data_IF_528964362676
#
_entry.id   IF_528964362676
#
_cell.length_a   1.000
_cell.length_b   1.000
_cell.length_c   1.000
_cell.angle_alpha   90.00
_cell.angle_beta   90.00
_cell.angle_gamma   90.00
#
_symmetry.space_group_name_H-M   'P 1'
#
loop_
_entity.id
_entity.type
_entity.pdbx_description
1 polymer ?
#
# COMPACT_ATOMS: atom_id res chain seq x y z
N UNK A 1 67.30 -27.05 72.46
CA UNK A 1 65.68 -27.98 71.39
C UNK A 1 65.91 -27.18 70.65
N UNK A 2 65.41 -27.88 69.85
CA UNK A 2 65.30 -27.50 68.37
C UNK A 2 64.57 -26.41 67.41
N UNK A 3 65.26 -26.34 66.40
CA UNK A 3 65.17 -25.01 65.29
C UNK A 3 63.92 -25.47 64.38
N UNK A 4 63.34 -24.63 63.56
CA UNK A 4 62.62 -23.02 63.34
C UNK A 4 61.04 -23.29 62.57
N UNK A 5 60.40 -21.99 62.44
CA UNK A 5 60.16 -21.26 60.32
C UNK A 5 59.11 -20.25 60.57
N UNK A 6 59.51 -19.57 59.95
CA UNK A 6 58.37 -17.90 59.85
C UNK A 6 57.43 -18.60 58.67
N UNK A 7 56.12 -17.80 59.13
CA UNK A 7 56.18 -16.81 58.02
C UNK A 7 54.05 -16.04 57.95
N UNK A 8 54.61 -14.39 56.96
CA UNK A 8 53.34 -13.94 56.96
C UNK A 8 52.29 -13.76 56.74
N UNK A 9 51.86 -12.50 56.80
CA UNK A 9 51.13 -11.68 55.80
C UNK A 9 49.48 -11.82 56.27
N UNK A 10 48.75 -10.58 56.03
CA UNK A 10 47.52 -10.26 55.56
C UNK A 10 46.41 -10.04 56.33
N UNK A 11 46.17 -9.11 57.74
CA UNK A 11 44.98 -8.29 57.81
C UNK A 11 44.47 -7.95 56.44
N UNK A 12 43.19 -7.90 56.53
CA UNK A 12 41.78 -7.65 55.53
C UNK A 12 40.92 -8.73 55.42
N UNK A 13 40.14 -9.91 56.19
CA UNK A 13 39.11 -10.41 55.83
C UNK A 13 38.03 -10.49 56.93
N UNK A 14 37.85 -9.32 57.14
CA UNK A 14 37.02 -8.94 58.25
C UNK A 14 35.49 -7.71 57.62
N UNK A 15 35.47 -7.01 56.53
CA UNK A 15 34.45 -6.26 55.81
C UNK A 15 34.45 -6.51 54.64
N UNK A 16 34.05 -7.92 54.19
CA UNK A 16 33.38 -7.71 53.22
C UNK A 16 32.65 -9.73 52.98
N UNK A 17 31.95 -9.52 53.74
CA UNK A 17 31.04 -10.42 53.14
C UNK A 17 29.53 -10.46 53.70
N UNK A 18 29.52 -8.95 53.88
CA UNK A 18 28.09 -8.33 54.17
C UNK A 18 27.34 -7.15 53.13
N UNK A 19 27.76 -7.58 51.87
CA UNK A 19 27.67 -6.87 50.57
C UNK A 19 27.23 -7.79 49.27
N UNK A 20 27.53 -8.73 49.60
CA UNK A 20 26.68 -9.95 48.27
C UNK A 20 25.43 -10.23 47.95
N UNK A 21 24.21 -9.71 48.97
CA UNK A 21 23.36 -9.67 48.93
C UNK A 21 22.66 -8.49 48.01
N UNK A 22 22.80 -8.23 46.83
CA UNK A 22 22.44 -7.07 46.27
C UNK A 22 22.75 -7.01 45.38
N UNK A 23 21.17 -7.18 44.15
CA UNK A 23 21.60 -7.39 42.46
C UNK A 23 21.64 -8.55 41.89
N UNK A 24 20.50 -9.42 42.29
CA UNK A 24 20.05 -10.30 41.26
C UNK A 24 19.39 -9.24 40.29
N UNK A 25 20.26 -8.79 39.10
CA UNK A 25 19.68 -8.33 38.01
C UNK A 25 18.23 -9.37 37.71
N UNK A 26 17.23 -8.68 38.24
CA UNK A 26 15.28 -9.82 37.68
C UNK A 26 15.57 -9.44 35.94
N UNK A 27 16.41 -10.27 35.41
CA UNK A 27 16.59 -10.25 34.00
C UNK A 27 14.92 -9.95 33.65
N UNK A 28 14.17 -9.02 32.80
CA UNK A 28 12.82 -8.76 32.77
C UNK A 28 12.34 -9.88 31.80
N UNK A 29 11.12 -10.54 32.73
CA UNK A 29 10.66 -11.87 31.86
C UNK A 29 10.39 -11.69 30.40
N UNK A 30 10.68 -12.80 29.89
CA UNK A 30 10.58 -13.11 28.35
C UNK A 30 9.53 -12.77 27.97
N UNK A 31 8.93 -11.53 27.14
CA UNK A 31 7.62 -11.56 26.73
C UNK A 31 7.41 -12.63 25.63
N UNK A 32 6.71 -13.30 25.70
CA UNK A 32 6.17 -14.03 24.22
C UNK A 32 5.08 -13.86 23.72
N UNK A 33 5.08 -13.07 22.42
CA UNK A 33 3.63 -12.75 21.33
C UNK A 33 3.47 -13.46 20.69
N UNK A 34 2.20 -13.26 20.39
CA UNK A 34 0.92 -14.19 19.51
C UNK A 34 0.43 -12.75 18.84
N UNK A 35 1.00 -13.08 17.65
CA UNK A 35 0.08 -12.45 16.53
C UNK A 35 -1.31 -12.82 16.29
N UNK A 36 -2.48 -12.41 16.11
CA UNK A 36 -3.66 -12.47 16.15
C UNK A 36 -4.35 -11.82 15.83
N UNK A 37 -4.47 -11.73 14.37
CA UNK A 37 -4.76 -10.68 13.51
C UNK A 37 -6.63 -11.62 12.73
N UNK A 38 -7.60 -11.15 13.44
CA UNK A 38 -8.92 -11.60 13.13
C UNK A 38 -10.45 -11.12 12.89
N UNK A 39 -10.98 -10.83 12.10
CA UNK A 39 -12.27 -10.80 12.04
C UNK A 39 -13.41 -10.85 13.50
N UNK A 40 -13.46 -9.50 14.31
CA UNK A 40 -13.78 -9.98 15.70
C UNK A 40 -15.62 -10.24 15.38
N UNK A 41 -15.91 -9.79 14.61
CA UNK A 41 -17.08 -9.55 14.37
C UNK A 41 -18.56 -10.66 14.27
N UNK A 42 -17.25 -11.64 13.91
CA UNK A 42 -18.07 -13.12 13.10
C UNK A 42 -17.62 -13.98 14.81
N UNK A 43 -18.85 -14.51 15.66
CA UNK A 43 -18.94 -14.98 16.94
C UNK A 43 -17.78 -16.23 16.52
N UNK A 44 -17.79 -17.06 15.26
CA UNK A 44 -17.18 -18.66 15.63
C UNK A 44 -15.42 -18.09 15.14
N UNK A 45 -15.24 -16.88 14.78
CA UNK A 45 -13.77 -16.41 14.83
C UNK A 45 -13.33 -16.41 16.42
N UNK A 46 -13.67 -15.81 16.96
CA UNK A 46 -13.90 -15.77 18.70
C UNK A 46 -13.52 -16.95 19.28
N UNK A 47 -14.44 -18.14 18.79
CA UNK A 47 -14.30 -19.49 19.53
C UNK A 47 -13.21 -20.05 19.18
N UNK A 48 -12.75 -19.82 17.67
CA UNK A 48 -11.33 -20.29 17.12
C UNK A 48 -10.10 -19.58 18.28
N UNK A 49 -10.11 -18.39 18.17
CA UNK A 49 -8.94 -17.58 19.09
C UNK A 49 -9.45 -18.05 20.46
N UNK A 50 -10.59 -18.35 21.05
CA UNK A 50 -10.31 -19.07 22.23
C UNK A 50 -9.77 -20.11 22.79
N UNK A 51 -9.95 -21.23 22.04
CA UNK A 51 -8.95 -21.80 21.52
C UNK A 51 -7.83 -22.12 21.25
N UNK A 52 -7.19 -20.93 20.39
CA UNK A 52 -6.01 -20.66 20.28
C UNK A 52 -5.24 -19.86 21.53
N UNK A 53 -5.56 -19.07 22.06
CA UNK A 53 -5.28 -18.33 23.40
C UNK A 53 -5.12 -19.13 24.41
N UNK A 54 -6.24 -20.28 24.81
CA UNK A 54 -5.66 -21.16 25.63
C UNK A 54 -4.71 -22.24 25.06
N UNK A 55 -4.30 -22.25 24.04
CA UNK A 55 -3.07 -22.87 23.74
C UNK A 55 -1.56 -22.36 24.05
N UNK A 56 -1.65 -21.05 23.67
CA UNK A 56 -0.93 -19.77 24.01
C UNK A 56 -0.58 -19.79 24.75
N UNK A 57 -1.13 -19.76 25.92
CA UNK A 57 -1.19 -19.56 27.62
C UNK A 57 -0.29 -20.72 28.28
N UNK A 58 -0.87 -22.30 27.68
CA UNK A 58 -0.30 -23.21 28.20
C UNK A 58 1.50 -23.60 27.64
N UNK A 59 1.51 -22.61 26.41
CA UNK A 59 2.62 -22.69 25.64
C UNK A 59 3.58 -21.69 26.30
N UNK A 60 2.99 -20.64 27.24
CA UNK A 60 4.01 -19.91 27.84
C UNK A 60 3.92 -18.44 27.45
N UNK A 61 2.76 -18.30 26.39
CA UNK A 61 2.94 -16.59 25.80
C UNK A 61 2.12 -16.01 27.39
N UNK A 62 2.46 -14.46 26.58
CA UNK A 62 2.20 -13.79 27.76
C UNK A 62 1.30 -12.43 27.17
N UNK A 63 1.63 -12.50 25.60
CA UNK A 63 1.05 -10.92 25.05
C UNK A 63 0.26 -11.86 23.84
N UNK A 64 -1.07 -10.90 23.88
CA UNK A 64 -1.42 -11.19 22.31
C UNK A 64 -1.61 -9.34 21.79
N UNK A 65 -0.80 -9.84 20.59
CA UNK A 65 -1.03 -8.57 19.51
C UNK A 65 -2.09 -8.62 18.54
N UNK A 66 -3.20 -8.25 18.97
CA UNK A 66 -4.62 -8.69 18.35
C UNK A 66 -4.95 -7.04 17.01
N UNK A 67 -5.12 -7.73 16.01
CA UNK A 67 -5.42 -6.99 14.99
C UNK A 67 -6.50 -6.80 14.28
N UNK A 68 -7.52 -6.35 13.99
CA UNK A 68 -8.75 -6.17 12.61
C UNK A 68 -8.88 -4.91 12.51
N UNK A 69 -9.06 -5.11 11.47
CA UNK A 69 -9.81 -4.17 10.25
C UNK A 69 -10.83 -3.13 10.62
N UNK A 70 -11.24 -3.12 11.49
CA UNK A 70 -12.60 -3.10 12.15
C UNK A 70 -11.92 -1.57 12.92
N UNK A 71 -10.96 -1.99 13.81
CA UNK A 71 -10.01 -1.00 14.81
C UNK A 71 -10.26 0.29 14.28
N UNK A 72 -10.21 0.70 12.59
CA UNK A 72 -10.38 2.10 12.18
C UNK A 72 -11.75 2.65 12.07
N UNK A 73 -12.44 2.07 12.47
CA UNK A 73 -14.19 2.15 11.65
C UNK A 73 -14.95 1.61 13.09
N UNK A 74 -14.78 1.09 14.49
CA UNK A 74 -15.01 1.35 15.72
C UNK A 74 -16.49 1.80 15.70
N UNK A 75 -17.11 3.11 15.35
CA UNK A 75 -18.19 4.04 15.28
C UNK A 75 -19.17 3.19 14.70
N UNK A 76 -18.69 2.46 13.65
CA UNK A 76 -19.81 2.13 12.80
C UNK A 76 -20.06 0.35 13.22
N UNK A 77 -19.47 -0.53 14.77
CA UNK A 77 -20.00 -1.60 15.23
C UNK A 77 -20.92 -1.36 16.11
N UNK A 78 -21.86 -2.66 15.53
CA UNK A 78 -22.48 -3.13 16.24
C UNK A 78 -22.52 -3.70 18.01
N UNK A 79 -23.60 -4.11 18.64
CA UNK A 79 -23.78 -4.44 20.04
C UNK A 79 -22.59 -6.12 19.96
N UNK A 80 -23.04 -6.69 19.05
CA UNK A 80 -22.46 -7.92 18.75
C UNK A 80 -20.58 -7.89 18.66
N UNK A 81 -20.66 -6.91 18.05
CA UNK A 81 -18.90 -7.10 17.66
C UNK A 81 -18.04 -6.16 19.37
N UNK A 82 -19.24 -5.95 20.07
CA UNK A 82 -18.44 -5.01 21.54
C UNK A 82 -19.20 -6.60 22.27
N UNK A 83 -19.64 -7.35 22.13
CA UNK A 83 -19.66 -8.30 22.97
C UNK A 83 -18.60 -9.33 22.82
N UNK A 84 -18.35 -9.32 21.44
CA UNK A 84 -17.03 -10.43 21.21
C UNK A 84 -15.41 -9.69 21.78
N UNK A 85 -15.92 -8.51 21.72
CA UNK A 85 -14.67 -7.62 22.75
C UNK A 85 -14.50 -8.10 23.68
N UNK A 86 -15.59 -7.91 24.30
CA UNK A 86 -15.56 -8.09 25.78
C UNK A 86 -15.45 -9.56 26.25
N UNK A 87 -16.13 -10.96 25.56
CA UNK A 87 -15.56 -12.42 25.47
C UNK A 87 -14.02 -12.20 25.84
N UNK A 88 -13.19 -11.85 24.89
CA UNK A 88 -11.81 -11.89 24.64
C UNK A 88 -11.36 -11.26 25.88
N UNK A 89 -11.77 -9.86 26.65
CA UNK A 89 -10.87 -9.61 27.34
C UNK A 89 -11.55 -10.22 28.96
N UNK A 90 -12.17 -11.07 28.85
CA UNK A 90 -12.42 -12.18 29.72
C UNK A 90 -11.91 -13.48 30.19
N UNK A 91 -11.82 -13.75 28.90
CA UNK A 91 -10.25 -14.65 28.44
C UNK A 91 -9.09 -14.59 28.30
N UNK A 92 -8.44 -13.27 28.27
CA UNK A 92 -7.31 -12.99 28.53
C UNK A 92 -6.82 -12.46 29.57
N UNK A 93 -7.56 -11.87 30.96
CA UNK A 93 -7.94 -11.84 32.05
C UNK A 93 -7.70 -13.42 32.60
N UNK A 94 -8.79 -14.37 32.20
CA UNK A 94 -8.47 -15.70 32.80
C UNK A 94 -7.82 -16.31 32.49
N UNK A 95 -6.62 -15.97 31.26
CA UNK A 95 -5.58 -16.82 31.30
C UNK A 95 -4.10 -16.22 31.77
N UNK A 96 -4.62 -14.82 32.47
CA UNK A 96 -3.31 -14.10 31.96
C UNK A 96 -2.58 -13.49 31.20
N UNK A 97 -3.22 -13.10 29.99
CA UNK A 97 -2.52 -12.92 28.86
C UNK A 97 -2.68 -11.57 28.68
N UNK A 98 -1.95 -10.79 28.10
CA UNK A 98 -1.74 -9.33 28.05
C UNK A 98 -2.89 -8.94 26.48
N UNK A 99 -3.87 -7.91 26.34
CA UNK A 99 -4.10 -7.72 24.87
C UNK A 99 -3.43 -6.77 24.57
N UNK A 100 -2.76 -6.30 23.35
CA UNK A 100 -2.40 -5.20 23.22
C UNK A 100 -2.86 -4.99 21.64
N UNK A 101 -3.65 -3.97 21.74
CA UNK A 101 -4.22 -4.16 20.10
C UNK A 101 -3.65 -3.07 19.10
N UNK A 102 -3.43 -4.02 18.26
CA UNK A 102 -2.96 -2.19 16.65
C UNK A 102 -3.56 -2.03 16.38
N UNK A 103 -2.97 -0.59 16.58
CA UNK A 103 -4.34 0.53 15.47
C UNK A 103 -2.83 1.20 14.97
N UNK A 104 -3.40 2.34 14.60
CA UNK A 104 -2.55 3.31 13.37
C UNK A 104 -1.92 2.82 12.13
N UNK A 105 -3.17 2.21 11.36
CA UNK A 105 -2.36 1.01 10.37
C UNK A 105 -2.43 2.28 9.29
N UNK A 106 -0.94 2.88 9.29
CA UNK A 106 -0.24 3.95 8.69
C UNK A 106 0.82 2.65 7.24
N UNK A 107 0.44 3.28 6.23
CA UNK A 107 1.00 2.85 5.33
C UNK A 107 0.39 1.48 4.15
N UNK A 108 -0.19 0.66 5.20
CA UNK A 108 -1.49 -0.10 4.37
C UNK A 108 -2.59 0.71 5.13
N UNK A 109 -3.23 1.68 4.77
CA UNK A 109 -4.42 2.10 4.92
C UNK A 109 -5.61 2.28 4.89
N UNK A 110 -6.14 1.43 3.84
CA UNK A 110 -7.40 0.84 3.45
C UNK A 110 -8.05 1.19 5.00
N UNK A 111 -8.21 0.87 5.67
CA UNK A 111 -9.20 0.67 6.71
C UNK A 111 -9.49 2.11 7.16
N UNK A 112 -8.11 2.93 7.17
CA UNK A 112 -8.72 4.33 7.64
C UNK A 112 -9.13 5.27 6.40
N UNK A 113 -8.74 4.97 5.27
CA UNK A 113 -9.34 5.44 4.10
C UNK A 113 -10.71 5.01 3.76
N UNK A 114 -11.01 4.11 4.67
CA UNK A 114 -12.97 3.96 4.51
C UNK A 114 -13.94 5.18 4.91
N UNK A 115 -13.09 5.81 5.84
CA UNK A 115 -13.76 7.17 6.40
C UNK A 115 -13.75 8.14 5.40
N UNK A 116 -12.47 8.40 4.15
CA UNK A 116 -12.77 9.39 3.47
C UNK A 116 -11.57 8.62 2.32
N UNK A 117 -11.76 8.39 1.09
CA UNK A 117 -10.86 8.07 0.40
C UNK A 117 -10.18 8.81 -0.41
N UNK A 118 -10.35 10.18 -0.04
CA UNK A 118 -10.04 11.17 -0.72
C UNK A 118 -8.58 11.50 0.12
N UNK A 119 -8.31 10.95 1.15
CA UNK A 119 -7.04 11.21 2.21
C UNK A 119 -6.13 10.11 1.78
N UNK A 120 -5.60 9.14 0.57
CA UNK A 120 -4.34 8.68 0.12
C UNK A 120 -3.64 9.38 -0.73
N UNK A 121 -2.48 8.87 -0.10
CA UNK A 121 -1.20 9.75 -0.64
C UNK A 121 -1.10 9.59 -1.94
N UNK A 122 -1.27 10.68 -3.26
CA UNK A 122 -1.61 10.81 -4.31
C UNK A 122 -0.08 11.51 -5.46
N UNK A 123 -0.24 10.72 -6.21
CA UNK A 123 0.98 11.08 -7.13
C UNK A 123 0.60 11.88 -7.69
N UNK A 124 1.25 13.22 -8.61
CA UNK A 124 1.06 14.10 -9.57
C UNK A 124 0.98 13.31 -11.00
N UNK A 125 -0.28 14.16 -11.47
CA UNK A 125 0.03 14.90 -12.99
C UNK A 125 -0.28 15.94 -13.06
N UNK A 126 0.92 16.25 -14.20
CA UNK A 126 1.20 18.17 -14.40
C UNK A 126 1.27 18.53 -15.46
N UNK A 127 0.56 19.09 -15.86
CA UNK A 127 0.34 19.97 -17.19
C UNK A 127 -0.62 18.95 -18.59
N UNK A 128 -1.15 17.87 -18.14
CA UNK A 128 -1.04 16.66 -19.37
C UNK A 128 -2.59 18.00 -20.58
N UNK A 129 -2.44 17.22 -21.64
CA UNK A 129 -3.04 17.39 -22.22
C UNK A 129 -4.43 17.68 -22.98
N UNK A 130 -5.43 17.91 -22.87
CA UNK A 130 -6.93 17.45 -22.86
C UNK A 130 -7.07 18.71 -24.45
N UNK A 131 -7.90 17.81 -25.10
CA UNK A 131 -8.51 18.88 -26.22
C UNK A 131 -10.24 18.43 -25.75
N UNK A 132 -10.80 19.48 -26.30
CA UNK A 132 -12.48 19.90 -26.19
C UNK A 132 -13.53 18.44 -27.62
N UNK A 133 -13.83 17.90 -27.38
CA UNK A 133 -14.24 17.30 -28.88
C UNK A 133 -16.24 16.34 -27.84
N UNK A 134 -17.13 17.07 -28.76
CA UNK A 134 -18.34 16.43 -28.51
C UNK A 134 -19.05 17.05 -26.98
N UNK A 135 -18.38 18.28 -26.96
CA UNK A 135 -18.70 18.91 -24.93
C UNK A 135 -17.76 18.21 -23.92
N UNK A 136 -17.16 17.47 -24.50
CA UNK A 136 -16.11 16.94 -23.26
C UNK A 136 -14.44 17.48 -23.37
N UNK A 137 -13.96 17.32 -22.68
CA UNK A 137 -12.28 17.37 -22.63
C UNK A 137 -11.81 16.15 -22.28
N UNK A 138 -10.72 15.19 -23.16
CA UNK A 138 -10.44 14.06 -23.45
C UNK A 138 -9.02 13.92 -23.29
N UNK A 139 -8.52 13.05 -22.19
CA UNK A 139 -6.77 13.20 -22.45
C UNK A 139 -6.45 12.80 -24.07
N UNK A 140 -5.23 13.89 -24.81
CA UNK A 140 -4.82 13.80 -25.74
C UNK A 140 -2.87 14.20 -25.58
N UNK A 141 -2.04 12.79 -25.86
CA UNK A 141 -0.57 12.98 -25.53
C UNK A 141 -0.30 13.56 -26.32
N UNK A 142 0.55 14.60 -25.57
CA UNK A 142 1.96 15.34 -25.82
C UNK A 142 2.65 14.49 -26.98
N UNK A 143 3.12 13.81 -26.97
CA UNK A 143 3.80 12.77 -28.08
C UNK A 143 3.34 11.38 -28.45
N UNK A 144 3.57 11.14 -29.43
CA UNK A 144 3.80 9.51 -29.87
C UNK A 144 3.89 8.92 -28.58
N UNK A 145 2.38 7.45 -28.37
CA UNK A 145 2.48 6.83 -27.56
C UNK A 145 1.84 5.24 -27.52
N UNK A 146 2.88 4.20 -27.01
CA UNK A 146 2.24 3.17 -28.07
C UNK A 146 3.19 2.25 -28.29
N UNK A 147 3.17 0.97 -28.38
CA UNK A 147 4.03 -0.31 -28.81
C UNK A 147 4.03 -0.61 -29.91
N UNK A 148 5.53 -0.89 -30.65
CA UNK A 148 5.90 -1.54 -31.64
C UNK A 148 5.13 -2.63 -31.72
N UNK A 149 4.75 -3.41 -32.58
CA UNK A 149 4.11 -4.71 -32.44
C UNK A 149 3.09 -5.21 -31.34
N UNK A 150 2.66 -4.61 -30.95
CA UNK A 150 1.52 -4.85 -30.01
C UNK A 150 0.43 -6.02 -30.19
N UNK A 151 0.55 -6.30 -31.43
CA UNK A 151 -0.38 -7.18 -31.27
C UNK A 151 0.29 -8.60 -31.81
N UNK A 152 1.97 -8.53 -31.86
CA UNK A 152 2.37 -9.78 -31.84
C UNK A 152 3.21 -10.28 -32.92
N UNK A 153 2.28 -10.42 -33.66
CA UNK A 153 2.16 -11.05 -35.45
C UNK A 153 3.52 -11.16 -36.21
N UNK A 154 4.65 -9.80 -35.51
CA UNK A 154 5.92 -9.59 -35.60
C UNK A 154 6.61 -9.34 -34.27
N UNK A 155 7.14 -10.89 -33.76
CA UNK A 155 8.12 -10.76 -32.85
C UNK A 155 9.12 -9.75 -32.81
N UNK A 156 9.90 -9.19 -33.99
CA UNK A 156 11.01 -8.68 -34.65
C UNK A 156 10.74 -7.05 -34.32
N UNK A 157 9.17 -6.98 -34.18
CA UNK A 157 9.55 -5.41 -33.30
C UNK A 157 9.20 -4.91 -32.44
N UNK A 158 9.51 -6.20 -31.07
CA UNK A 158 10.19 -5.53 -30.42
C UNK A 158 11.44 -5.78 -29.62
N UNK A 159 12.07 -4.63 -28.73
CA UNK A 159 13.36 -4.32 -28.92
C UNK A 159 14.32 -5.27 -28.63
N UNK A 160 14.06 -6.07 -28.03
CA UNK A 160 14.52 -7.66 -27.39
C UNK A 160 13.43 -9.02 -26.88
N UNK A 161 14.25 -9.82 -26.68
CA UNK A 161 13.19 -11.06 -26.12
C UNK A 161 14.31 -11.99 -25.79
N UNK A 162 13.86 -12.71 -24.91
CA UNK A 162 14.48 -14.03 -24.45
C UNK A 162 14.48 -15.23 -25.86
N UNK A 163 15.27 -16.23 -26.05
CA UNK A 163 14.87 -17.18 -26.85
C UNK A 163 13.50 -18.17 -26.88
N UNK A 164 13.10 -18.38 -25.32
CA UNK A 164 12.53 -18.97 -24.87
C UNK A 164 10.74 -18.62 -25.73
N UNK A 165 10.90 -17.05 -25.90
CA UNK A 165 9.57 -16.49 -26.58
C UNK A 165 9.65 -16.61 -27.75
N UNK A 166 8.45 -17.64 -28.29
CA UNK A 166 8.57 -17.75 -29.83
C UNK A 166 6.89 -16.90 -30.44
N UNK A 167 6.44 -16.86 -31.70
CA UNK A 167 5.25 -16.87 -32.23
C UNK A 167 4.36 -17.73 -32.16
N UNK A 168 3.11 -18.09 -31.79
CA UNK A 168 2.19 -18.61 -32.52
C UNK A 168 0.65 -18.54 -32.20
N UNK A 169 0.56 -18.35 -33.94
CA UNK A 169 -1.45 -18.45 -34.26
C UNK A 169 -1.13 -16.38 -34.35
N UNK A 170 -0.17 -15.65 -34.68
CA UNK A 170 0.07 -14.24 -34.13
C UNK A 170 0.16 -13.73 -33.39
N UNK A 171 0.07 -14.67 -31.63
CA UNK A 171 -0.06 -14.41 -30.03
C UNK A 171 2.11 -14.57 -30.19
N UNK A 172 2.52 -13.95 -28.98
CA UNK A 172 3.43 -14.29 -28.06
C UNK A 172 3.18 -15.61 -27.55
N UNK A 173 4.22 -16.80 -27.64
CA UNK A 173 4.14 -17.93 -26.70
C UNK A 173 5.35 -18.20 -25.53
N UNK A 174 5.20 -18.79 -24.51
CA UNK A 174 6.16 -19.07 -23.62
C UNK A 174 5.75 -20.21 -23.44
N UNK A 175 6.81 -21.56 -23.69
CA UNK A 175 6.28 -23.23 -24.01
C UNK A 175 7.36 -23.97 -22.58
N UNK A 176 6.80 -24.08 -21.18
CA UNK A 176 7.73 -25.17 -20.85
C UNK A 176 9.32 -24.33 -20.38
N UNK A 177 8.87 -23.66 -20.06
CA UNK A 177 10.52 -22.35 -19.70
C UNK A 177 11.34 -22.69 -18.67
N UNK A 178 11.21 -24.14 -17.79
CA UNK A 178 11.79 -25.28 -17.26
C UNK A 178 13.09 -24.18 -16.22
N UNK A 179 12.11 -22.65 -15.92
CA UNK A 179 12.95 -21.88 -14.79
C UNK A 179 13.84 -20.93 -15.29
N UNK A 180 13.99 -20.86 -16.80
CA UNK A 180 14.47 -20.18 -17.10
C UNK A 180 13.86 -18.73 -17.60
N UNK A 181 14.39 -17.49 -17.64
CA UNK A 181 13.74 -16.55 -17.89
C UNK A 181 13.04 -16.33 -19.36
N UNK A 182 11.54 -16.03 -19.80
CA UNK A 182 10.93 -15.81 -20.68
C UNK A 182 10.18 -14.54 -21.25
N UNK A 183 10.89 -13.29 -21.71
CA UNK A 183 10.44 -12.13 -21.11
C UNK A 183 10.77 -11.48 -22.80
N UNK A 184 9.64 -10.58 -23.30
CA UNK A 184 9.99 -9.69 -24.50
C UNK A 184 10.22 -8.20 -23.78
N UNK A 185 10.86 -7.47 -24.11
CA UNK A 185 11.19 -5.62 -24.17
C UNK A 185 10.82 -4.94 -24.87
N UNK A 186 10.27 -3.85 -24.37
CA UNK A 186 10.35 -2.49 -25.66
C UNK A 186 10.56 -1.45 -24.33
N UNK A 187 11.70 -0.34 -24.77
CA UNK A 187 11.47 0.82 -24.32
C UNK A 187 11.02 1.97 -24.70
N UNK A 188 10.37 2.46 -23.62
CA UNK A 188 9.29 3.45 -23.71
C UNK A 188 10.05 4.91 -23.77
N UNK A 189 8.78 5.99 -24.52
CA UNK A 189 9.33 6.98 -24.12
C UNK A 189 8.09 7.59 -23.53
N UNK A 190 8.80 8.60 -22.49
CA UNK A 190 7.60 9.06 -21.53
C UNK A 190 7.61 10.42 -21.16
N UNK A 191 6.50 10.78 -20.70
CA UNK A 191 6.59 12.32 -20.11
C UNK A 191 6.30 12.09 -19.37
N UNK A 192 7.51 13.00 -18.52
CA UNK A 192 7.46 12.67 -16.76
C UNK A 192 5.65 13.36 -15.68
N UNK A 193 5.77 12.85 -14.82
CA UNK A 193 4.51 13.40 -14.31
C UNK A 193 2.97 13.35 -15.14
N UNK A 194 3.16 11.86 -15.70
CA UNK A 194 1.68 11.18 -16.50
C UNK A 194 1.48 10.10 -16.08
N UNK A 195 0.15 9.75 -16.57
CA UNK A 195 -0.43 8.76 -15.92
C UNK A 195 -0.58 7.83 -17.22
N UNK A 196 -0.37 6.02 -17.21
CA UNK A 196 -0.08 5.42 -18.53
C UNK A 196 -1.00 4.08 -17.92
N UNK A 197 -1.44 3.44 -18.92
CA UNK A 197 -2.01 2.32 -18.97
C UNK A 197 -1.48 1.33 -19.50
N UNK A 198 -1.42 0.19 -19.62
CA UNK A 198 -0.87 -1.11 -20.41
C UNK A 198 -2.27 -2.32 -20.40
N UNK A 199 -2.54 -2.23 -21.36
CA UNK A 199 -3.68 -3.48 -21.25
C UNK A 199 -2.96 -4.28 -22.52
N UNK A 200 -3.45 -5.94 -22.26
CA UNK A 200 -2.92 -6.66 -22.68
C UNK A 200 -3.83 -8.04 -22.75
N UNK A 201 -4.20 -8.87 -23.81
CA UNK A 201 -4.66 -10.37 -23.45
C UNK A 201 -3.42 -11.77 -23.32
N UNK A 202 -4.30 -11.69 -22.01
CA UNK A 202 -3.45 -13.16 -21.32
C UNK A 202 -4.07 -14.72 -21.26
N UNK A 203 -3.45 -15.66 -21.88
CA UNK A 203 -4.05 -17.00 -22.15
C UNK A 203 -2.84 -18.12 -21.41
N UNK A 204 -3.40 -19.16 -20.85
CA UNK A 204 -2.16 -20.34 -20.09
C UNK A 204 -3.20 -21.21 -20.17
N UNK A 205 -2.58 -22.49 -20.26
CA UNK A 205 -2.57 -23.33 -20.19
C UNK A 205 -1.83 -24.61 -19.05
N UNK A 206 -2.54 -25.03 -18.03
CA UNK A 206 -1.68 -26.02 -17.57
C UNK A 206 0.03 -25.17 -16.65
N UNK A 207 0.03 -23.30 -17.01
CA UNK A 207 1.09 -22.46 -16.67
C UNK A 207 1.67 -22.92 -15.36
N UNK A 208 2.48 -23.01 -15.16
CA UNK A 208 3.54 -23.20 -13.93
C UNK A 208 4.50 -21.91 -13.40
N UNK A 209 3.90 -20.52 -13.26
CA UNK A 209 5.18 -19.43 -12.95
C UNK A 209 3.77 -18.16 -12.81
N UNK A 210 4.57 -17.24 -13.08
CA UNK A 210 3.88 -16.04 -12.74
C UNK A 210 3.83 -15.34 -13.74
N UNK A 211 2.57 -15.00 -14.45
CA UNK A 211 2.64 -14.20 -15.79
C UNK A 211 2.95 -12.77 -15.39
N UNK A 212 3.87 -11.83 -15.64
CA UNK A 212 4.17 -10.53 -15.71
C UNK A 212 4.21 -9.41 -16.40
N UNK A 213 3.85 -8.16 -16.02
CA UNK A 213 4.25 -6.96 -17.10
C UNK A 213 4.70 -6.42 -15.72
N UNK A 214 5.51 -5.41 -16.30
CA UNK A 214 6.95 -4.53 -15.68
C UNK A 214 7.12 -3.38 -16.19
N UNK A 215 6.63 -2.39 -15.68
CA UNK A 215 7.33 -1.07 -16.38
C UNK A 215 9.02 -0.88 -15.15
N UNK A 216 10.03 -0.70 -15.46
CA UNK A 216 11.47 -0.68 -15.26
C UNK A 216 12.17 0.36 -15.31
N UNK A 217 12.71 1.48 -14.51
CA UNK A 217 13.70 2.28 -14.59
C UNK A 217 14.79 2.21 -13.59
N UNK A 218 16.07 1.68 -13.96
CA UNK A 218 17.27 1.55 -13.43
C UNK A 218 17.43 0.32 -12.42
N UNK A 219 16.25 -0.50 -12.71
CA UNK A 219 15.91 -1.44 -11.83
C UNK A 219 14.95 -1.45 -10.97
N UNK A 220 14.32 -0.23 -10.72
CA UNK A 220 13.31 0.26 -10.15
C UNK A 220 11.61 0.04 -10.76
N UNK A 221 10.52 -0.63 -10.24
CA UNK A 221 9.57 -0.92 -10.73
C UNK A 221 8.63 0.65 -10.71
N UNK A 222 7.85 0.81 -11.60
CA UNK A 222 7.11 2.02 -11.48
C UNK A 222 5.70 1.45 -11.34
N UNK A 223 5.08 -0.03 -11.85
CA UNK A 223 3.73 -0.76 -10.87
C UNK A 223 4.31 -2.48 -10.19
N UNK A 224 3.08 -2.10 -9.62
CA UNK A 224 3.30 -2.86 -8.58
C UNK A 224 1.89 -4.34 -8.70
N UNK A 225 1.16 -4.13 -9.27
CA UNK A 225 0.02 -5.03 -9.69
C UNK A 225 0.39 -6.13 -10.21
N UNK A 226 -0.49 -7.34 -9.48
CA UNK A 226 -0.47 -8.55 -9.87
C UNK A 226 -1.69 -8.61 -10.72
N UNK A 227 -1.24 -9.94 -11.79
CA UNK A 227 -2.37 -9.56 -13.02
C UNK A 227 -3.28 -10.83 -12.45
N UNK A 228 -3.25 -11.38 -11.53
CA UNK A 228 -4.30 -12.16 -11.12
C UNK A 228 -4.65 -13.98 -11.91
N UNK A 229 -3.56 -13.98 -12.87
CA UNK A 229 -3.43 -15.36 -14.30
C UNK A 229 -3.50 -16.17 -13.70
N UNK A 230 -4.32 -16.89 -14.04
CA UNK A 230 -4.96 -18.05 -13.52
C UNK A 230 -3.70 -19.37 -14.24
N UNK A 231 -3.60 -20.68 -13.68
CA UNK A 231 -2.98 -21.53 -14.30
C UNK A 231 -3.27 -21.56 -15.52
N UNK A 232 -5.04 -22.30 -15.78
CA UNK A 232 -5.16 -22.55 -16.90
C UNK A 232 -6.54 -21.37 -17.08
N UNK A 233 -6.15 -20.53 -18.24
CA UNK A 233 -7.50 -19.94 -18.46
C UNK A 233 -7.52 -19.51 -20.01
N UNK A 234 -9.04 -19.18 -20.31
CA UNK A 234 -8.94 -18.48 -21.77
C UNK A 234 -8.25 -16.97 -22.31
N UNK A 235 -8.31 -16.28 -23.11
CA UNK A 235 -7.94 -14.97 -23.47
C UNK A 235 -8.76 -14.13 -22.42
N UNK A 236 -8.24 -13.68 -21.55
CA UNK A 236 -8.47 -12.30 -20.62
C UNK A 236 -7.44 -10.94 -20.75
N UNK A 237 -8.13 -9.99 -20.71
CA UNK A 237 -7.61 -8.98 -20.72
C UNK A 237 -6.76 -8.35 -19.51
N UNK A 238 -6.36 -7.84 -19.17
CA UNK A 238 -5.17 -7.61 -17.77
C UNK A 238 -4.73 -6.21 -17.90
N UNK A 239 -4.64 -5.51 -16.90
CA UNK A 239 -4.35 -4.20 -16.88
C UNK A 239 -3.36 -3.88 -15.89
N UNK A 240 -2.42 -2.65 -16.25
CA UNK A 240 -1.39 -2.44 -15.27
C UNK A 240 -1.32 -0.78 -15.99
N UNK A 241 -1.37 0.05 -14.51
CA UNK A 241 -1.10 1.50 -14.01
C UNK A 241 -0.17 1.92 -13.50
N UNK A 242 0.68 3.36 -14.30
CA UNK A 242 1.76 3.35 -13.59
C UNK A 242 1.61 4.96 -13.88
N UNK A 243 2.26 5.73 -12.79
CA UNK A 243 2.67 7.47 -12.88
C UNK A 243 3.94 7.23 -13.49
N UNK A 244 4.50 8.05 -14.49
CA UNK A 244 5.53 8.30 -15.12
C UNK A 244 7.00 8.75 -13.71
N UNK A 245 6.58 9.29 -12.79
CA UNK A 245 7.33 10.15 -11.95
C UNK A 245 8.35 11.41 -12.61
N UNK A 246 9.49 10.87 -12.07
CA UNK A 246 10.27 11.89 -13.02
C UNK A 246 11.30 11.51 -13.90
N UNK A 247 10.12 10.47 -14.73
CA UNK A 247 11.46 9.94 -15.87
C UNK A 247 10.75 10.01 -17.59
N UNK A 248 11.44 10.26 -18.18
CA UNK A 248 11.52 10.40 -19.31
C UNK A 248 11.11 8.73 -20.33
N UNK A 249 11.53 7.71 -19.93
CA UNK A 249 12.34 6.62 -20.24
C UNK A 249 11.92 5.43 -19.55
N UNK A 250 11.62 4.65 -19.68
CA UNK A 250 11.37 3.21 -19.28
C UNK A 250 11.48 1.93 -19.67
N UNK A 251 11.94 0.75 -19.62
CA UNK A 251 11.65 -0.74 -20.05
C UNK A 251 10.30 -1.43 -19.78
N UNK A 252 9.16 -1.47 -20.39
CA UNK A 252 8.59 -2.12 -20.32
C UNK A 252 8.70 -3.57 -20.94
N UNK A 253 8.44 -4.68 -19.57
CA UNK A 253 8.31 -6.24 -19.70
C UNK A 253 7.63 -6.93 -19.65
N UNK A 254 7.19 -8.09 -20.76
CA UNK A 254 6.37 -8.75 -20.59
C UNK A 254 6.63 -10.25 -20.63
N UNK A 255 6.01 -10.96 -19.43
CA UNK A 255 6.73 -12.44 -19.62
C UNK A 255 6.57 -13.26 -17.87
N UNK A 256 7.70 -13.83 -17.98
CA UNK A 256 7.86 -15.01 -17.03
C UNK A 256 8.88 -14.87 -16.31
N UNK A 257 9.53 -14.61 -14.89
CA UNK A 257 10.98 -15.14 -14.10
C UNK A 257 10.81 -16.45 -13.82
N UNK A 258 9.98 -16.68 -13.50
CA UNK A 258 9.33 -18.35 -12.04
C UNK A 258 8.66 -19.36 -13.02
N UNK A 259 8.93 -18.93 -14.33
CA UNK A 259 7.92 -20.24 -15.50
C UNK A 259 8.65 -21.58 -15.35
N UNK A 260 8.06 -22.38 -15.15
CA UNK A 260 8.26 -24.11 -15.21
C UNK A 260 8.09 -24.74 -16.14
N UNK A 261 6.44 -24.79 -16.38
CA UNK A 261 5.73 -25.56 -17.44
C UNK A 261 4.44 -25.11 -17.80
N UNK A 262 3.79 -26.14 -18.94
CA UNK A 262 2.94 -25.31 -19.72
C UNK A 262 3.22 -24.17 -20.59
N UNK A 263 1.86 -23.42 -21.02
CA UNK A 263 1.84 -22.72 -21.99
C UNK A 263 1.29 -21.09 -21.64
N UNK A 264 2.00 -20.09 -21.76
CA UNK A 264 1.53 -18.67 -21.36
C UNK A 264 1.33 -17.90 -23.00
N UNK A 265 0.28 -17.40 -23.14
CA UNK A 265 -0.01 -16.41 -24.07
C UNK A 265 0.28 -15.22 -24.08
N UNK A 266 0.69 -13.95 -25.22
CA UNK A 266 -0.10 -12.34 -24.36
C UNK A 266 -0.35 -12.59 -25.87
N UNK A 267 -1.22 -11.79 -26.12
CA UNK A 267 -1.82 -10.71 -27.36
C UNK A 267 -2.39 -9.66 -26.90
N UNK A 268 -2.50 -8.64 -28.17
CA UNK A 268 -3.48 -7.72 -28.07
C UNK A 268 -2.84 -6.48 -27.21
N UNK A 269 -1.38 -6.09 -26.84
CA UNK A 269 -0.75 -5.28 -26.32
C UNK A 269 -1.17 -3.75 -26.85
N UNK A 270 -2.06 -2.86 -25.72
CA UNK A 270 -1.92 -1.26 -25.82
C UNK A 270 -1.26 -0.54 -24.81
N UNK A 271 -0.36 0.33 -25.41
CA UNK A 271 0.24 1.37 -24.27
C UNK A 271 -0.67 2.33 -24.56
N UNK A 272 -1.14 3.56 -23.66
CA UNK A 272 -1.70 4.65 -24.20
C UNK A 272 -1.35 5.70 -22.73
N UNK A 273 -1.51 6.68 -22.81
CA UNK A 273 -1.64 8.15 -21.99
C UNK A 273 -2.69 7.87 -20.96
N UNK A 274 -3.06 8.20 -20.31
CA UNK A 274 -4.90 8.34 -19.60
C UNK A 274 -4.86 9.53 -18.53
N UNK A 275 -5.92 9.69 -18.66
CA UNK A 275 -6.12 10.91 -17.38
C UNK A 275 -7.26 10.43 -16.68
N UNK A 276 -6.85 11.07 -15.21
CA UNK A 276 -8.22 11.05 -14.84
C UNK A 276 -8.65 9.75 -14.14
N UNK A 277 -7.82 9.35 -14.10
CA UNK A 277 -7.95 7.75 -13.17
C UNK A 277 -7.57 7.52 -12.14
N UNK A 278 -8.56 7.50 -10.93
CA UNK A 278 -7.99 7.20 -9.90
C UNK A 278 -8.21 9.00 -9.19
N UNK A 279 -9.34 9.98 -9.83
CA UNK A 279 -9.02 10.79 -9.69
C UNK A 279 -9.20 11.78 -7.70
N UNK A 280 -7.99 12.18 -6.76
CA UNK A 280 -8.02 12.51 -6.01
C UNK A 280 -8.57 14.33 -5.45
N UNK A 281 -9.94 14.33 -4.94
CA UNK A 281 -10.11 15.57 -4.86
C UNK A 281 -9.67 16.35 -2.95
N UNK A 282 -8.80 16.68 -3.21
CA UNK A 282 -8.61 17.40 -1.51
C UNK A 282 -7.65 18.61 -1.17
N UNK A 283 -7.87 19.43 -0.60
CA UNK A 283 -6.55 20.17 -0.57
C UNK A 283 -5.04 20.11 -0.71
N UNK A 284 -4.84 18.85 -0.38
CA UNK A 284 -3.53 18.66 -0.85
C UNK A 284 -2.91 17.81 -2.65
N UNK A 285 -3.94 17.79 -3.29
CA UNK A 285 -4.72 17.19 -4.21
C UNK A 285 -5.52 18.24 -5.45
N UNK A 286 -5.02 19.49 -5.52
CA UNK A 286 -6.09 20.31 -6.50
C UNK A 286 -6.32 19.89 -7.86
N UNK A 287 -7.19 20.27 -8.42
CA UNK A 287 -7.66 19.94 -9.78
C UNK A 287 -7.26 21.48 -10.60
N UNK A 288 -6.32 21.24 -11.09
CA UNK A 288 -6.15 22.66 -11.89
C UNK A 288 -6.13 22.60 -14.11
N UNK A 289 -7.22 23.18 -13.99
CA UNK A 289 -7.50 23.66 -15.52
C UNK A 289 -7.13 24.80 -16.26
N UNK A 290 -6.33 24.44 -16.96
CA UNK A 290 -6.20 25.85 -17.82
C UNK A 290 -6.17 25.94 -19.08
N UNK A 291 -6.39 26.82 -20.21
CA UNK A 291 -6.31 26.90 -21.49
C UNK A 291 -5.02 26.57 -21.90
N UNK A 292 -4.60 26.47 -23.14
CA UNK A 292 -2.90 26.76 -23.15
C UNK A 292 -2.18 28.04 -23.17
N UNK A 293 -2.85 29.15 -23.20
CA UNK A 293 -2.77 30.36 -23.12
C UNK A 293 -2.21 31.35 -21.51
N UNK A 294 -2.92 29.87 -20.90
CA UNK A 294 -2.87 30.03 -19.71
C UNK A 294 -3.83 30.30 -18.69
N UNK A 295 -4.93 30.62 -19.35
CA UNK A 295 -6.02 31.01 -18.50
C UNK A 295 -6.29 29.78 -17.66
N UNK A 296 -6.27 30.43 -16.59
CA UNK A 296 -7.06 29.39 -15.69
C UNK A 296 -8.58 29.04 -15.56
N UNK A 297 -9.24 27.99 -15.89
CA UNK A 297 -10.69 27.98 -15.80
C UNK A 297 -11.01 27.47 -14.05
N UNK A 298 -12.55 28.04 -14.08
CA UNK A 298 -13.13 27.46 -12.90
C UNK A 298 -14.38 26.44 -12.72
N UNK A 299 -13.97 25.49 -12.04
CA UNK A 299 -15.07 24.12 -11.85
C UNK A 299 -16.59 24.92 -11.61
N UNK A 300 -17.44 24.66 -12.26
CA UNK A 300 -18.63 24.54 -12.27
C UNK A 300 -18.91 25.95 -12.77
N UNK A 301 -18.50 26.79 -13.43
CA UNK A 301 -18.97 27.53 -14.62
C UNK A 301 -18.13 27.30 -16.03
N UNK A 302 -16.98 27.24 -16.09
CA UNK A 302 -16.09 26.72 -17.42
C UNK A 302 -16.40 25.20 -17.51
N UNK A 303 -16.34 24.46 -16.87
CA UNK A 303 -16.26 23.36 -17.15
C UNK A 303 -16.93 22.60 -15.59
N UNK A 304 -17.92 21.19 -15.99
CA UNK A 304 -18.30 21.23 -14.87
C UNK A 304 -18.38 20.84 -13.83
N UNK A 305 -18.27 20.06 -12.89
CA UNK A 305 -17.53 19.73 -11.25
C UNK A 305 -17.59 18.17 -11.58
N UNK A 306 -15.90 17.78 -11.39
CA UNK A 306 -15.39 16.58 -11.95
C UNK A 306 -15.05 15.57 -10.46
N UNK A 307 -15.61 14.54 -10.47
CA UNK A 307 -15.00 13.68 -9.49
C UNK A 307 -15.09 12.38 -10.51
N UNK A 308 -13.87 11.20 -9.67
CA UNK A 308 -14.29 9.66 -10.43
C UNK A 308 -15.26 8.95 -9.50
N UNK A 309 -16.36 8.60 -9.87
CA UNK A 309 -17.31 8.54 -9.17
C UNK A 309 -16.70 6.76 -8.40
N UNK A 310 -15.71 6.12 -9.02
CA UNK A 310 -14.96 5.21 -8.45
C UNK A 310 -14.15 4.66 -7.70
N UNK A 311 -13.54 5.80 -7.35
CA UNK A 311 -11.94 6.06 -6.68
C UNK A 311 -12.22 5.88 -5.35
N UNK A 312 -11.93 5.24 -5.08
CA UNK A 312 -11.49 4.73 -3.31
C UNK A 312 -12.89 3.81 -2.88
N UNK A 313 -13.54 3.30 -3.64
CA UNK A 313 -14.99 2.52 -3.44
C UNK A 313 -14.98 1.12 -4.15
N UNK A 314 -13.94 0.62 -4.35
CA UNK A 314 -14.12 -0.86 -5.33
C UNK A 314 -13.74 -1.52 -4.52
N UNK A 315 -13.87 -3.14 -4.21
CA UNK A 315 -15.17 -3.36 -3.62
C UNK A 315 -16.51 -2.42 -2.57
N UNK A 316 -15.17 -1.33 -1.95
CA UNK A 316 -15.80 -0.75 -0.72
C UNK A 316 -14.92 0.45 -0.65
N UNK A 317 -15.32 1.25 0.51
CA UNK A 317 -14.82 2.21 1.27
C UNK A 317 -13.09 2.30 1.16
N UNK A 318 -12.27 3.02 0.70
CA UNK A 318 -10.93 2.74 1.03
C UNK A 318 -10.27 1.84 -0.46
N UNK A 319 -10.73 1.18 -0.61
CA UNK A 319 -10.24 0.33 -1.47
C UNK A 319 -10.70 0.83 -3.11
N UNK A 320 -9.23 1.02 -4.12
CA UNK A 320 -9.18 1.18 -5.26
C UNK A 320 -9.07 -0.32 -6.32
N UNK A 321 -9.60 0.41 -7.27
CA UNK A 321 -9.70 -0.39 -8.08
C UNK A 321 -7.89 -0.17 -9.15
N UNK A 322 -7.60 -1.45 -10.23
CA UNK A 322 -6.24 -0.70 -10.93
C UNK A 322 -6.56 -0.23 -12.11
N UNK A 323 -7.55 -0.42 -12.73
CA UNK A 323 -8.08 0.18 -13.94
C UNK A 323 -9.58 0.45 -13.78
N UNK A 324 -10.21 1.37 -14.32
CA UNK A 324 -11.69 1.79 -14.74
C UNK A 324 -11.65 2.61 -15.92
N UNK A 325 -13.02 3.05 -16.32
CA UNK A 325 -12.82 4.09 -17.59
C UNK A 325 -12.82 5.18 -16.84
N UNK A 326 -12.11 5.85 -17.33
CA UNK A 326 -11.81 7.16 -16.26
C UNK A 326 -12.85 8.23 -16.20
N UNK A 327 -13.31 9.71 -15.52
CA UNK A 327 -14.46 10.20 -15.76
C UNK A 327 -13.79 11.55 -16.78
N UNK A 328 -14.57 12.53 -17.43
CA UNK A 328 -14.15 13.14 -18.72
C UNK A 328 -14.52 14.60 -17.91
N UNK A 329 -13.76 15.55 -18.65
CA UNK A 329 -14.38 16.97 -18.10
C UNK A 329 -15.40 17.39 -19.14
N UNK A 330 -16.50 17.18 -18.57
CA UNK A 330 -17.44 18.28 -19.43
C UNK A 330 -17.66 19.73 -19.59
N UNK A 331 -17.53 19.53 -20.48
CA UNK A 331 -17.73 21.44 -20.51
C UNK A 331 -18.25 22.03 -22.33
N UNK A 332 -18.67 23.40 -22.06
CA UNK A 332 -19.62 24.01 -23.49
C UNK A 332 -18.09 24.39 -24.28
N UNK A 333 -17.16 24.65 -23.64
CA UNK A 333 -16.07 24.95 -24.47
C UNK A 333 -15.75 24.77 -25.68
N UNK A 334 -15.29 25.44 -26.96
CA UNK A 334 -15.35 25.68 -28.88
C UNK A 334 -14.95 24.06 -28.43
N UNK A 335 -14.80 23.65 -29.76
CA UNK A 335 -14.65 21.60 -30.09
C UNK A 335 -13.12 22.50 -30.47
N UNK A 336 -12.46 21.59 -30.25
CA UNK A 336 -10.53 21.63 -30.50
C UNK A 336 -10.04 22.42 -28.90
N UNK A 337 -10.95 22.74 -28.29
CA UNK A 337 -10.12 23.74 -27.17
C UNK A 337 -8.51 22.68 -26.49
N UNK A 338 -7.65 23.60 -26.33
CA UNK A 338 -6.93 22.70 -25.77
C UNK A 338 -6.53 23.18 -24.05
N UNK A 339 -6.57 22.02 -23.28
CA UNK A 339 -6.43 22.13 -21.97
C UNK A 339 -5.39 21.70 -21.68
N UNK A 340 -4.57 22.50 -20.55
CA UNK A 340 -3.35 22.14 -19.99
C UNK A 340 -4.30 21.21 -18.27
N UNK A 341 -4.58 20.29 -17.72
CA UNK A 341 -4.76 19.59 -16.59
C UNK A 341 -3.92 19.25 -15.65
N UNK A 342 -3.44 19.30 -14.35
CA UNK A 342 -2.66 19.34 -13.39
C UNK A 342 -3.36 18.19 -12.31
N UNK A 343 -3.50 17.42 -11.86
CA UNK A 343 -4.08 16.93 -11.00
C UNK A 343 -3.46 15.50 -10.24
N UNK A 344 -4.02 15.11 -9.22
CA UNK A 344 -3.71 13.74 -8.39
C UNK A 344 -4.04 12.68 -9.00
N UNK A 345 -4.04 11.32 -8.70
CA UNK A 345 -4.48 10.44 -8.76
C UNK A 345 -3.66 9.08 -7.49
N UNK A 346 -4.52 8.40 -7.03
CA UNK A 346 -4.47 7.29 -6.46
C UNK A 346 -3.76 6.33 -6.94
N UNK A 347 -2.82 5.84 -6.38
CA UNK A 347 -2.05 4.51 -6.55
C UNK A 347 -2.17 3.20 -5.51
N UNK A 348 -2.40 2.36 -6.06
CA UNK A 348 -2.27 0.69 -4.81
C UNK A 348 -0.95 0.44 -5.46
N UNK A 349 -0.34 -0.07 -4.56
CA UNK A 349 0.53 -1.05 -4.40
C UNK A 349 0.80 -2.76 -4.22
N UNK A 350 0.50 -4.10 -4.73
CA UNK A 350 0.12 -5.02 -4.70
C UNK A 350 -1.26 -5.34 -4.14
N UNK A 351 -1.93 -4.87 -5.58
CA UNK A 351 -3.70 -4.66 -6.00
C UNK A 351 -3.96 -3.61 -5.18
N UNK A 352 -4.16 -3.27 -3.97
CA UNK A 352 -4.99 -2.92 -3.05
C UNK A 352 -4.19 -2.09 -1.92
N UNK A 353 -2.92 -2.19 -1.52
CA UNK A 353 -2.23 -1.57 -0.41
C UNK A 353 -2.54 0.30 -0.84
N UNK A 354 -2.65 0.64 -0.11
CA UNK A 354 -3.05 2.35 -0.21
C UNK A 354 -2.41 3.23 0.79
N UNK A 355 -1.54 4.08 0.78
CA UNK A 355 -1.22 4.36 1.85
C UNK A 355 -1.51 5.86 1.61
N UNK A 356 -2.19 6.33 3.12
CA UNK A 356 -2.93 7.24 3.76
C UNK A 356 -1.68 8.91 4.01
N UNK A 357 -2.29 9.81 3.15
CA UNK A 357 -1.28 11.04 3.49
C UNK A 357 -1.19 11.50 5.02
N UNK A 358 -0.03 11.27 5.36
CA UNK A 358 0.09 11.81 6.56
C UNK A 358 0.62 13.65 6.79
N UNK A 359 0.47 14.39 6.16
CA UNK A 359 0.24 16.09 5.91
C UNK A 359 -0.96 16.80 5.85
N UNK A 360 -2.16 15.56 5.60
CA UNK A 360 -3.22 16.28 6.02
C UNK A 360 -3.68 16.18 7.36
N UNK A 361 -4.07 17.50 7.50
CA UNK A 361 -4.95 17.79 8.48
C UNK A 361 -6.32 16.52 9.35
N UNK A 362 -6.67 16.31 8.47
CA UNK A 362 -7.99 15.27 8.16
C UNK A 362 -7.78 13.26 9.00
N UNK A 363 -6.34 13.69 8.52
CA UNK A 363 -5.61 12.25 8.73
C UNK A 363 -5.13 12.20 10.49
N UNK A 364 -4.76 13.04 10.92
CA UNK A 364 -4.64 13.48 12.39
C UNK A 364 -5.72 13.00 13.44
N UNK A 365 -7.31 13.90 12.56
CA UNK A 365 -8.21 13.96 12.99
C UNK A 365 -9.15 11.98 13.31
N UNK A 366 -8.82 11.36 12.40
CA UNK A 366 -8.93 10.11 11.96
C UNK A 366 -8.45 9.24 13.01
N UNK A 367 -6.91 9.75 13.13
CA UNK A 367 -6.04 8.94 14.31
C UNK A 367 -6.11 9.49 15.45
N UNK A 368 -6.79 10.36 15.81
CA UNK A 368 -7.29 10.85 17.30
C UNK A 368 -8.24 10.44 17.49
N UNK A 369 -9.36 10.30 16.62
CA UNK A 369 -10.92 9.84 17.16
C UNK A 369 -10.17 7.75 17.33
N UNK A 370 -9.33 7.68 16.47
CA UNK A 370 -9.41 5.69 16.47
C UNK A 370 -8.75 5.60 17.80
N UNK A 371 -7.77 6.68 18.14
CA UNK A 371 -6.77 6.12 19.27
C UNK A 371 -8.46 6.16 20.78
N UNK A 372 -9.11 7.02 20.58
CA UNK A 372 -10.58 7.41 21.79
C UNK A 372 -10.95 6.46 21.69
N UNK A 373 -11.48 5.65 20.47
CA UNK A 373 -12.02 4.34 20.67
C UNK A 373 -12.03 3.15 21.02
N UNK A 374 -10.17 2.92 20.29
CA UNK A 374 -9.65 1.69 21.17
C UNK A 374 -9.32 1.88 22.32
N UNK A 375 -9.38 3.17 22.97
CA UNK A 375 -8.92 3.10 24.53
C UNK A 375 -10.34 2.67 25.33
N UNK A 376 -11.65 3.45 24.58
CA UNK A 376 -12.86 3.10 25.11
C UNK A 376 -13.46 1.65 24.98
N UNK A 377 -12.91 0.90 23.97
CA UNK A 377 -13.64 -0.68 23.54
C UNK A 377 -11.64 -1.29 24.54
N UNK A 378 -11.40 -0.98 24.63
CA UNK A 378 -9.99 -2.53 25.26
C UNK A 378 -9.63 -1.88 26.69
N UNK A 379 -9.75 -0.60 26.96
CA UNK A 379 -8.84 -0.10 28.06
C UNK A 379 -7.65 -1.22 28.10
N UNK A 380 -6.95 -1.34 27.40
CA UNK A 380 -5.46 -2.13 27.24
C UNK A 380 -4.20 -1.23 27.80
N UNK A 381 -3.25 -1.76 29.00
CA UNK A 381 -2.26 -0.95 29.16
C UNK A 381 -1.36 -0.50 28.28
N UNK A 382 -1.25 -1.04 26.81
CA UNK A 382 -0.47 -0.64 25.57
C UNK A 382 -0.87 -1.12 24.53
N UNK A 383 -0.69 -0.58 23.31
CA UNK A 383 -1.06 -0.57 22.19
C UNK A 383 -0.02 -0.49 21.28
N UNK A 384 0.18 -1.70 19.70
CA UNK A 384 0.86 -1.46 18.95
C UNK A 384 0.84 -0.62 17.59
N UNK A 385 1.73 0.49 17.57
CA UNK A 385 1.65 1.35 16.21
C UNK A 385 1.92 0.39 15.11
N UNK A 386 0.78 0.35 13.88
CA UNK A 386 0.99 -0.13 13.17
C UNK A 386 1.73 0.14 11.90
N UNK A 387 2.88 1.47 11.88
CA UNK A 387 3.66 1.67 10.62
C UNK A 387 4.46 0.59 10.02
N UNK A 388 3.78 0.04 9.12
CA UNK A 388 4.10 -0.49 7.80
C UNK A 388 3.74 -0.55 6.78
N UNK A 389 4.50 -1.13 5.47
CA UNK A 389 4.33 -1.04 3.84
C UNK A 389 4.54 0.65 3.68
N UNK A 390 5.00 1.29 4.24
CA UNK A 390 5.23 3.09 3.46
C UNK A 390 5.67 3.11 2.22
N UNK A 391 5.02 2.92 1.17
CA UNK A 391 5.29 2.70 -0.44
C UNK A 391 5.36 4.05 -0.87
N UNK A 392 3.86 4.74 -0.76
CA UNK A 392 3.79 5.70 -1.42
C UNK A 392 3.87 7.54 -0.34
N UNK A 393 4.57 8.06 -0.32
CA UNK A 393 4.76 9.07 0.45
C UNK A 393 5.53 10.46 -0.19
N UNK A 394 4.90 11.69 0.13
CA UNK A 394 5.59 12.88 0.00
C UNK A 394 5.66 13.65 -1.64
N UNK A 395 4.04 13.10 -2.12
CA UNK A 395 4.65 13.27 -3.79
C UNK A 395 3.36 14.13 -4.14
N UNK A 396 2.00 14.51 -3.02
CA UNK A 396 0.70 15.52 -3.01
C UNK A 396 1.52 16.79 -2.39
N UNK A 397 0.60 17.96 -2.62
CA UNK A 397 0.89 18.94 -2.43
C UNK A 397 0.83 19.70 -0.98
N UNK A 398 0.08 18.66 -0.21
CA UNK A 398 0.13 18.41 1.30
C UNK A 398 1.31 18.31 1.87
N UNK A 399 2.01 17.01 1.77
CA UNK A 399 3.35 16.98 1.79
C UNK A 399 4.68 18.27 1.45
N UNK A 400 4.54 18.18 -0.33
CA UNK A 400 5.41 18.88 -0.46
C UNK A 400 5.72 20.34 0.14
N UNK A 401 4.60 20.97 0.16
CA UNK A 401 4.39 22.44 1.24
C UNK A 401 5.04 22.62 2.56
N UNK A 402 5.46 21.24 3.35
CA UNK A 402 6.11 21.08 4.51
C UNK A 402 7.66 21.47 4.35
N UNK A 403 8.05 21.12 3.10
CA UNK A 403 9.20 21.01 2.85
C UNK A 403 10.40 20.39 3.75
N UNK A 404 9.79 19.11 4.14
CA UNK A 404 10.33 17.88 4.94
C UNK A 404 10.38 16.75 3.42
N UNK A 405 11.10 16.13 4.29
CA UNK A 405 11.51 14.17 3.28
C UNK A 405 10.80 13.62 3.99
N UNK A 406 10.58 12.28 3.09
CA UNK A 406 9.45 11.24 3.59
C UNK A 406 10.11 10.80 4.87
N UNK A 407 11.10 10.74 4.92
CA UNK A 407 11.46 10.03 6.70
C UNK A 407 11.48 11.13 7.90
N UNK A 408 11.02 12.43 7.55
CA UNK A 408 10.90 13.67 8.43
C UNK A 408 9.72 13.46 8.61
N UNK A 409 8.66 13.62 7.82
CA UNK A 409 7.32 13.29 7.27
C UNK A 409 7.05 12.36 8.19
N UNK A 410 7.56 10.84 8.11
CA UNK A 410 7.28 10.16 8.84
C UNK A 410 7.17 9.54 10.14
N UNK A 411 8.57 10.48 10.99
CA UNK A 411 8.83 10.80 12.00
C UNK A 411 8.21 11.71 13.07
N UNK A 412 7.51 12.51 12.31
CA UNK A 412 7.15 13.40 12.71
C UNK A 412 5.59 13.09 12.98
N UNK A 413 5.01 12.02 11.65
CA UNK A 413 3.62 11.43 12.31
C UNK A 413 3.89 10.36 13.72
N UNK A 414 4.54 9.86 13.47
CA UNK A 414 4.94 8.65 14.65
C UNK A 414 5.43 9.56 16.08
N UNK A 415 5.79 10.45 16.18
CA UNK A 415 5.71 11.46 17.20
C UNK A 415 4.34 12.15 17.87
N UNK A 416 3.11 12.39 16.55
CA UNK A 416 1.91 12.69 16.99
C UNK A 416 1.24 11.71 17.00
N UNK A 417 1.39 10.28 16.92
CA UNK A 417 0.76 8.99 17.09
C UNK A 417 0.77 9.20 18.90
N UNK A 418 2.22 8.92 18.86
CA UNK A 418 2.68 8.64 20.55
C UNK A 418 2.00 9.69 21.52
N UNK A 419 1.94 10.38 20.70
CA UNK A 419 1.26 12.01 21.50
C UNK A 419 -0.23 11.96 21.79
N UNK A 420 -0.57 11.69 20.54
CA UNK A 420 -2.20 10.67 20.38
C UNK A 420 -2.50 9.59 21.72
N UNK A 421 -1.93 9.27 21.75
CA UNK A 421 -1.75 8.11 22.46
C UNK A 421 -1.60 8.07 24.11
N UNK A 422 -0.70 9.10 24.40
CA UNK A 422 -0.30 9.57 25.86
C UNK A 422 -1.97 10.21 26.32
N UNK A 423 -2.28 11.10 25.46
CA UNK A 423 -3.70 11.77 26.13
C UNK A 423 -4.73 10.66 26.11
N UNK A 424 -4.33 9.53 25.69
CA UNK A 424 -5.96 8.53 26.19
C UNK A 424 -5.69 7.74 27.36
N UNK A 425 -3.91 7.48 26.65
CA UNK A 425 -3.56 6.14 28.50
C UNK A 425 -2.20 6.83 28.57
N UNK A 426 -2.80 7.89 29.47
CA UNK A 426 -1.41 8.36 30.39
C UNK A 426 -0.89 7.01 30.93
N UNK A 427 0.53 6.66 31.00
CA UNK A 427 1.61 6.06 31.97
C UNK A 427 1.40 4.64 31.10
N UNK A 428 0.32 4.10 30.10
CA UNK A 428 0.14 3.69 29.22
C UNK A 428 1.93 2.91 28.57
N UNK A 429 2.15 1.60 28.14
CA UNK A 429 3.25 1.20 27.47
C UNK A 429 2.74 1.37 25.93
N UNK A 430 3.44 2.50 25.28
CA UNK A 430 3.43 2.80 24.08
C UNK A 430 4.70 2.78 23.30
#
# INVERSE_FOLDING_TARGET
>A
MKLPLRCSLLAHLGLVVGLLAGAQAVAAELQRWLYSPQNLWVDKNIDALEALWRRAAKAGYTHILLADSKFAKLGEMDERYFRNVERLKRLAAELKLEIVPALFSVGYSNDLLWHDPNLVEALPVRDALFIVQGGEARLYPDGPVGLKGGGFSDLGLWDWRDTTVTGDGGAALIRNPGGQNARLVQRLRLTPFRQYHVSLRIKTQDFSGTAEVKVLVGGRALNYNFLGVKRTQDWKVHHVVFNSLTNSEANLYLGCWDGRSGSLWFDDALLEEIGLLNLVRRSGAPLVVKREDGRALVEGTDFAPLVDPRMGNQPWNGAYDVYHEPPVIKTLLPEGTRLRVSYYHAVTVYDDQAMICLSEPRTVELLRDQAKRMHAAWRAKGYMMSHDEIRVLNWCGACQRRGLDAGAILADNVRTCIRLLREVNPGGDI
#
